data_IF_618540594992
#
_entry.id   IF_618540594992
#
_cell.length_a   1.000
_cell.length_b   1.000
_cell.length_c   1.000
_cell.angle_alpha   90.00
_cell.angle_beta   90.00
_cell.angle_gamma   90.00
#
_symmetry.space_group_name_H-M   'P 1'
#
loop_
_entity.id
_entity.type
_entity.pdbx_description
1 polymer ?
#
# COMPACT_ATOMS: atom_id res chain seq x y z
N UNK A 1 17.61 -30.80 9.99
CA UNK A 1 18.39 -29.65 10.65
C UNK A 1 18.29 -28.33 9.87
N UNK A 2 17.82 -27.27 10.28
CA UNK A 2 17.87 -26.14 9.29
C UNK A 2 18.37 -25.06 10.68
N UNK A 3 19.25 -24.34 10.94
CA UNK A 3 19.99 -23.27 11.44
C UNK A 3 19.20 -22.03 11.08
N UNK A 4 20.19 -21.03 11.89
CA UNK A 4 19.19 -19.74 11.68
C UNK A 4 18.28 -18.80 10.75
N UNK A 5 17.68 -18.43 10.84
CA UNK A 5 17.22 -17.57 9.57
C UNK A 5 18.11 -16.57 10.17
N UNK A 6 19.05 -15.69 9.10
CA UNK A 6 19.04 -14.72 8.40
C UNK A 6 18.31 -13.87 8.76
N UNK A 7 18.14 -12.64 9.10
CA UNK A 7 16.82 -11.85 9.88
C UNK A 7 17.01 -10.65 8.33
N UNK A 8 16.75 -11.43 7.21
CA UNK A 8 16.11 -11.09 6.04
C UNK A 8 14.95 -9.71 6.17
N UNK A 9 15.07 -8.16 6.16
CA UNK A 9 14.19 -7.72 6.64
C UNK A 9 13.00 -8.24 5.91
N UNK A 10 11.58 -7.80 6.82
CA UNK A 10 10.65 -8.41 6.07
C UNK A 10 10.06 -7.25 5.62
N UNK A 11 9.23 -7.51 4.31
CA UNK A 11 9.42 -6.53 3.03
C UNK A 11 8.52 -5.20 3.69
N UNK A 12 7.95 -5.23 4.22
CA UNK A 12 7.32 -4.45 5.58
C UNK A 12 8.36 -3.44 6.04
N UNK A 13 9.47 -3.99 6.63
CA UNK A 13 10.67 -3.24 7.29
C UNK A 13 11.79 -2.85 6.10
N UNK A 14 11.71 -3.29 5.08
CA UNK A 14 12.32 -2.65 3.94
C UNK A 14 11.62 -1.77 3.38
N UNK A 15 10.48 -1.62 3.68
CA UNK A 15 9.48 -0.40 3.02
C UNK A 15 9.82 0.66 4.11
N UNK A 16 9.48 0.57 5.30
CA UNK A 16 10.18 1.32 6.59
C UNK A 16 10.93 2.15 6.71
N UNK A 17 12.27 1.35 5.87
CA UNK A 17 13.31 2.27 6.09
C UNK A 17 13.89 3.12 4.84
N UNK A 18 13.05 2.71 3.47
CA UNK A 18 12.97 3.69 2.25
C UNK A 18 11.72 4.50 2.93
N UNK A 19 10.65 4.72 3.28
CA UNK A 19 9.63 5.84 3.35
C UNK A 19 10.44 6.95 4.60
N UNK A 20 11.51 6.04 5.21
CA UNK A 20 12.47 7.17 6.53
C UNK A 20 13.43 7.67 5.99
N UNK A 21 13.79 7.00 4.48
CA UNK A 21 14.86 7.71 3.67
C UNK A 21 14.83 8.69 2.78
N UNK A 22 12.95 8.21 2.23
CA UNK A 22 12.48 9.57 1.19
C UNK A 22 11.86 10.55 1.96
N UNK A 23 11.51 10.13 2.92
CA UNK A 23 10.86 10.91 4.36
C UNK A 23 12.40 12.38 4.97
N UNK A 24 13.80 12.04 4.10
CA UNK A 24 14.75 12.91 4.61
C UNK A 24 14.39 14.74 3.81
N UNK A 25 14.79 15.47 4.79
CA UNK A 25 14.12 17.08 4.25
C UNK A 25 12.73 17.26 4.40
N UNK A 26 11.55 16.34 4.37
CA UNK A 26 10.38 16.66 4.93
C UNK A 26 10.29 16.66 6.77
N UNK A 27 9.92 17.33 6.74
CA UNK A 27 9.40 18.38 8.27
C UNK A 27 7.55 18.37 8.86
N UNK A 28 7.47 18.30 9.83
CA UNK A 28 6.14 18.34 10.29
C UNK A 28 4.52 17.83 9.41
N UNK A 29 3.71 17.92 9.31
CA UNK A 29 2.64 17.58 8.34
C UNK A 29 2.95 16.79 7.50
N UNK A 30 4.04 17.60 6.60
CA UNK A 30 4.31 16.90 5.43
C UNK A 30 5.17 15.61 5.23
N UNK A 31 6.02 15.27 6.44
CA UNK A 31 6.74 14.05 6.64
C UNK A 31 5.71 13.09 7.36
N UNK A 32 4.56 13.78 8.08
CA UNK A 32 3.43 12.20 8.77
C UNK A 32 2.32 12.08 7.32
N UNK A 33 1.95 13.16 6.50
CA UNK A 33 1.42 12.55 5.44
C UNK A 33 2.20 11.47 4.08
N UNK A 34 3.17 12.16 4.30
CA UNK A 34 4.23 11.14 3.36
C UNK A 34 4.56 10.22 3.66
N UNK A 35 5.02 10.17 5.19
CA UNK A 35 5.45 8.38 5.99
C UNK A 35 3.56 7.41 5.98
N UNK A 36 2.69 8.38 6.32
CA UNK A 36 1.50 7.65 6.04
C UNK A 36 0.89 7.25 4.39
N UNK A 37 1.06 7.91 3.56
CA UNK A 37 1.40 7.37 2.10
C UNK A 37 2.37 6.09 1.55
N UNK A 38 3.25 6.44 2.07
CA UNK A 38 4.58 5.85 1.77
C UNK A 38 4.10 3.87 2.61
N UNK A 39 3.66 4.37 3.86
CA UNK A 39 3.56 2.88 4.86
C UNK A 39 2.17 1.96 4.25
N UNK A 40 1.18 3.28 3.82
CA UNK A 40 -0.43 2.41 2.69
C UNK A 40 0.12 1.96 1.80
N UNK A 41 1.25 2.67 0.54
CA UNK A 41 1.83 2.13 -0.24
C UNK A 41 1.65 2.92 -1.55
N UNK A 42 1.22 4.69 -1.57
CA UNK A 42 1.21 4.87 -2.08
C UNK A 42 1.90 6.01 -2.65
N UNK A 43 3.51 5.87 -2.18
CA UNK A 43 4.88 6.01 -2.86
C UNK A 43 5.22 5.22 -4.06
N UNK A 44 4.37 5.35 -4.93
CA UNK A 44 4.66 5.00 -6.55
C UNK A 44 6.60 5.54 -6.85
N UNK A 45 7.02 4.41 -6.44
CA UNK A 45 8.44 3.81 -6.87
C UNK A 45 9.10 2.74 -6.53
N UNK A 46 8.88 1.66 -7.05
CA UNK A 46 9.99 0.16 -7.08
C UNK A 46 9.56 -0.11 -5.74
N UNK A 47 8.65 -1.17 -5.87
CA UNK A 47 9.17 -2.55 -5.54
C UNK A 47 7.99 -3.54 -6.47
N UNK A 48 8.62 -4.39 -7.08
CA UNK A 48 8.33 -5.55 -7.38
C UNK A 48 6.92 -6.32 -6.82
N UNK A 49 5.83 -6.71 -7.55
CA UNK A 49 4.41 -6.78 -7.22
C UNK A 49 4.29 -8.37 -5.90
N UNK A 50 5.01 -7.69 -5.13
CA UNK A 50 4.44 -8.80 -3.74
C UNK A 50 3.26 -8.29 -3.88
N UNK A 51 2.62 -9.34 -4.22
CA UNK A 51 1.09 -9.78 -4.08
C UNK A 51 -0.15 -8.69 -2.60
N UNK A 52 -0.14 -7.71 -3.48
CA UNK A 52 -1.03 -6.35 -2.68
C UNK A 52 -2.62 -7.76 -1.70
N UNK A 53 -2.10 -7.49 -0.30
CA UNK A 53 -2.56 -8.55 0.16
C UNK A 53 -4.27 -7.68 0.74
N UNK A 54 -5.07 -8.40 0.59
CA UNK A 54 -6.58 -8.26 0.34
C UNK A 54 -7.07 -7.06 1.45
N UNK A 55 -6.44 -6.65 2.40
CA UNK A 55 -6.71 -5.73 3.23
C UNK A 55 -6.18 -3.68 2.12
N UNK A 56 -4.72 -4.10 2.10
CA UNK A 56 -4.43 -3.10 0.85
C UNK A 56 -5.56 -2.87 -0.31
N UNK A 57 -5.60 -3.86 -0.44
CA UNK A 57 -6.42 -3.59 -1.88
C UNK A 57 -8.16 -3.03 -1.66
N UNK A 58 -8.53 -3.13 -0.32
CA UNK A 58 -9.71 -3.05 0.01
C UNK A 58 -10.03 -1.36 0.60
N UNK A 59 -8.56 -1.14 1.03
CA UNK A 59 -8.24 0.83 1.50
C UNK A 59 -7.65 1.01 0.01
N UNK A 60 -7.06 0.52 -0.66
CA UNK A 60 -7.11 0.96 -2.03
C UNK A 60 -8.55 1.73 -2.86
N UNK A 61 -9.29 0.37 -2.72
CA UNK A 61 -10.72 0.38 -3.53
C UNK A 61 -11.29 1.69 -3.23
N UNK A 62 -11.99 1.83 -1.59
CA UNK A 62 -12.41 2.72 -0.97
C UNK A 62 -11.51 3.91 -0.77
N UNK A 63 -10.31 4.22 -1.13
CA UNK A 63 -9.49 5.51 -1.22
C UNK A 63 -10.13 5.71 -2.44
N UNK A 64 -9.77 5.60 -3.50
CA UNK A 64 -10.41 5.41 -4.79
C UNK A 64 -12.30 5.81 -5.21
N UNK A 65 -12.75 4.98 -4.24
CA UNK A 65 -14.31 4.95 -4.32
C UNK A 65 -14.58 6.70 -4.03
N UNK A 66 -14.04 7.05 -2.85
CA UNK A 66 -13.87 8.59 -2.41
C UNK A 66 -13.36 9.42 -3.05
N UNK A 67 -12.35 9.36 -3.88
CA UNK A 67 -11.84 10.02 -5.09
C UNK A 67 -12.76 10.55 -5.83
N UNK A 68 -13.39 9.31 -6.72
CA UNK A 68 -14.34 9.64 -7.69
C UNK A 68 -15.88 9.83 -6.95
N UNK A 69 -16.30 10.09 -5.42
CA UNK A 69 -16.97 10.26 -4.92
C UNK A 69 -18.29 9.72 -5.63
N UNK A 70 -18.16 8.51 -5.16
CA UNK A 70 -19.02 7.46 -5.41
C UNK A 70 -19.70 7.27 -4.66
N UNK A 71 -21.40 7.38 -4.71
CA UNK A 71 -22.02 6.68 -3.74
C UNK A 71 -22.84 5.40 -3.86
N UNK A 72 -23.63 4.84 -2.72
CA UNK A 72 -24.54 4.21 -2.78
C UNK A 72 -24.16 3.51 -3.81
N UNK A 73 -25.32 2.97 -5.06
CA UNK A 73 -24.68 1.57 -5.64
C UNK A 73 -23.46 1.95 -6.56
N UNK A 74 -23.10 3.15 -7.55
CA UNK A 74 -22.13 3.63 -8.16
C UNK A 74 -20.39 2.97 -7.03
N UNK A 75 -20.68 2.93 -5.99
CA UNK A 75 -19.45 2.47 -4.73
C UNK A 75 -19.62 1.13 -4.83
N UNK A 76 -20.67 0.48 -4.69
CA UNK A 76 -21.01 -1.07 -4.62
C UNK A 76 -20.13 -1.50 -5.62
N UNK A 77 -20.75 -1.13 -6.84
CA UNK A 77 -20.16 -1.44 -8.41
C UNK A 77 -18.15 -1.20 -8.09
N UNK A 78 -18.45 -0.07 -8.07
CA UNK A 78 -16.42 0.35 -8.08
C UNK A 78 -16.02 -1.26 -7.50
N UNK A 79 -16.41 -1.06 -6.08
CA UNK A 79 -15.87 -1.69 -4.80
C UNK A 79 -15.25 -3.10 -5.67
N UNK A 80 -16.95 -3.76 -5.99
CA UNK A 80 -16.68 -5.05 -7.03
C UNK A 80 -16.12 -5.30 -7.53
N UNK A 81 -15.50 -4.29 -8.34
CA UNK A 81 -14.66 -4.25 -9.71
C UNK A 81 -13.81 -4.37 -9.39
N UNK A 82 -13.12 -3.76 -8.39
CA UNK A 82 -11.33 -3.31 -8.45
C UNK A 82 -11.04 -4.08 -7.29
N UNK A 83 -11.50 -4.94 -6.06
CA UNK A 83 -11.57 -5.65 -5.76
C UNK A 83 -11.79 -7.53 -6.63
N UNK A 84 -12.04 -7.57 -7.48
CA UNK A 84 -12.38 -8.53 -8.87
C UNK A 84 -10.99 -8.23 -9.45
N UNK A 85 -10.41 -7.45 -10.36
CA UNK A 85 -9.48 -6.43 -10.85
C UNK A 85 -8.06 -6.62 -10.01
N UNK A 86 -7.71 -7.32 -9.37
CA UNK A 86 -6.37 -7.61 -8.75
C UNK A 86 -5.83 -8.36 -10.20
N UNK A 87 -4.18 -8.37 -10.31
CA UNK A 87 -3.47 -9.79 -11.01
C UNK A 87 -3.72 -11.04 -9.97
N UNK A 88 -5.05 -11.70 -9.93
CA UNK A 88 -4.61 -12.82 -9.53
C UNK A 88 -3.66 -13.81 -9.97
N UNK A 89 -2.27 -13.99 -8.90
CA UNK A 89 -1.83 -15.00 -9.27
C UNK A 89 -1.95 -16.03 -8.57
N UNK A 90 -1.60 -17.52 -8.51
CA UNK A 90 -2.04 -17.97 -7.80
C UNK A 90 -1.16 -18.57 -6.89
#
# INVERSE_FOLDING_TARGET
MTGPAAKTPTPQQQRMSDCNKQATGKKGDDRKTFMSSCLKGQTTAMAAPTKMTQQQKMTSCNADAKTKALKGADRKTFMSSCLKNAPATP
#
